data_IF_241746776057
#
_entry.id   IF_241746776057
#
_cell.length_a   1.000
_cell.length_b   1.000
_cell.length_c   1.000
_cell.angle_alpha   90.00
_cell.angle_beta   90.00
_cell.angle_gamma   90.00
#
_symmetry.space_group_name_H-M   'P 1'
#
loop_
_entity.id
_entity.type
_entity.pdbx_description
1 polymer ?
#
# COMPACT_ATOMS: atom_id res chain seq x y z
N UNK A 1 -23.07 3.46 50.59
CA UNK A 1 -24.11 3.00 49.11
C UNK A 1 -23.82 4.08 48.09
N UNK A 2 -22.52 3.07 47.80
CA UNK A 2 -22.24 3.46 46.05
C UNK A 2 -22.89 3.28 45.17
N UNK A 3 -23.86 4.21 44.82
CA UNK A 3 -24.22 3.82 42.96
C UNK A 3 -22.59 5.07 42.44
N UNK A 4 -22.03 3.33 41.86
CA UNK A 4 -21.10 3.24 41.08
C UNK A 4 -21.49 3.68 39.64
N UNK A 5 -21.46 4.78 39.20
CA UNK A 5 -22.14 5.19 37.99
C UNK A 5 -21.39 4.07 37.25
N UNK A 6 -21.78 3.50 36.52
CA UNK A 6 -21.21 3.25 35.23
C UNK A 6 -21.31 3.46 34.33
N UNK A 7 -20.24 4.12 33.16
CA UNK A 7 -19.88 4.51 32.23
C UNK A 7 -20.30 3.49 30.91
N UNK A 8 -20.28 4.12 30.00
CA UNK A 8 -20.40 2.51 28.85
C UNK A 8 -19.08 3.52 28.39
N UNK A 9 -18.33 2.27 27.41
CA UNK A 9 -17.13 3.33 26.93
C UNK A 9 -17.77 3.22 24.96
N UNK A 10 -17.25 4.53 24.49
CA UNK A 10 -17.37 5.02 23.13
C UNK A 10 -16.13 3.96 22.75
N UNK A 11 -16.36 3.02 21.44
CA UNK A 11 -15.69 2.26 20.98
C UNK A 11 -15.45 2.78 19.78
N UNK A 12 -14.23 2.69 19.12
CA UNK A 12 -13.85 3.18 17.76
C UNK A 12 -12.78 2.10 17.23
N UNK A 13 -12.90 1.83 15.82
CA UNK A 13 -11.62 1.01 15.19
C UNK A 13 -11.41 2.01 13.97
N UNK A 14 -9.97 1.70 13.53
CA UNK A 14 -8.89 2.66 12.80
C UNK A 14 -8.34 1.44 11.83
N UNK A 15 -8.39 2.16 10.76
CA UNK A 15 -8.02 0.98 9.95
C UNK A 15 -6.53 1.33 9.25
N UNK A 16 -5.48 0.39 9.11
CA UNK A 16 -4.26 -0.01 9.31
C UNK A 16 -3.74 1.36 7.75
N UNK A 17 -2.54 1.60 8.79
CA UNK A 17 -1.82 2.72 7.72
C UNK A 17 -1.29 2.30 6.64
N UNK A 18 -1.11 3.55 5.24
CA UNK A 18 -1.36 3.13 4.15
C UNK A 18 0.68 2.85 4.24
N UNK A 19 1.28 3.42 5.05
CA UNK A 19 2.49 3.05 5.08
C UNK A 19 3.15 1.74 5.49
N UNK A 20 2.32 1.01 6.77
CA UNK A 20 2.36 -0.18 7.41
C UNK A 20 2.23 -1.09 6.16
N UNK A 21 1.38 -0.98 5.15
CA UNK A 21 0.95 -2.08 4.09
C UNK A 21 1.94 -1.82 3.28
N UNK A 22 2.56 -0.59 2.69
CA UNK A 22 2.99 -0.52 1.45
C UNK A 22 4.92 -1.20 1.97
N UNK A 23 5.20 -1.13 3.16
CA UNK A 23 6.02 -1.38 3.47
C UNK A 23 6.84 -2.50 4.16
N UNK A 24 5.59 -3.14 4.51
CA UNK A 24 5.97 -3.83 5.33
C UNK A 24 4.72 -5.58 5.29
N UNK A 25 4.11 -5.18 4.12
CA UNK A 25 3.13 -6.32 3.64
C UNK A 25 2.20 -6.85 4.59
N UNK A 26 1.63 -5.99 5.76
CA UNK A 26 1.30 -5.82 7.25
C UNK A 26 0.27 -5.25 7.16
N UNK A 27 -1.35 -5.74 7.89
CA UNK A 27 -2.24 -4.60 8.18
C UNK A 27 -2.35 -4.54 9.70
N UNK A 28 -2.48 -3.58 10.54
CA UNK A 28 -2.58 -3.23 11.96
C UNK A 28 -3.69 -2.72 12.48
N UNK A 29 -4.97 -3.65 12.41
CA UNK A 29 -6.68 -2.52 13.13
C UNK A 29 -6.03 -2.11 14.17
N UNK A 30 -6.52 -1.02 14.94
CA UNK A 30 -6.40 -1.10 16.33
C UNK A 30 -8.00 -0.23 16.83
N UNK A 31 -7.98 -0.73 17.73
CA UNK A 31 -9.58 -0.74 18.58
C UNK A 31 -9.47 0.31 19.70
N UNK A 32 -10.10 0.93 19.76
CA UNK A 32 -9.88 1.81 21.05
C UNK A 32 -11.16 2.05 21.63
N UNK A 33 -11.50 1.80 23.04
CA UNK A 33 -12.40 1.89 23.69
C UNK A 33 -12.01 3.08 24.88
N UNK A 34 -12.95 4.11 24.78
CA UNK A 34 -12.72 5.26 25.93
C UNK A 34 -13.50 5.53 26.70
N UNK A 35 -13.13 6.52 28.04
CA UNK A 35 -13.98 7.19 28.76
C UNK A 35 -15.36 6.04 29.14
N UNK A 36 -14.55 4.84 29.60
CA UNK A 36 -15.78 3.84 30.37
C UNK A 36 -14.96 4.33 31.81
N UNK A 37 -16.15 3.50 32.76
CA UNK A 37 -16.19 3.42 33.89
C UNK A 37 -17.04 2.17 34.69
N UNK A 38 -16.42 1.44 35.67
CA UNK A 38 -15.05 1.04 36.19
C UNK A 38 -14.24 0.72 35.42
N UNK A 39 -12.71 0.10 35.54
CA UNK A 39 -11.78 -0.13 35.17
C UNK A 39 -11.86 -1.93 34.31
N UNK A 40 -13.07 -2.34 34.36
CA UNK A 40 -13.06 -3.21 33.84
C UNK A 40 -14.15 -3.62 32.49
N UNK A 41 -13.09 -3.71 31.42
CA UNK A 41 -13.06 -3.85 29.85
C UNK A 41 -12.85 -5.04 29.77
N UNK A 42 -13.28 -5.77 28.54
CA UNK A 42 -12.83 -6.72 27.88
C UNK A 42 -13.02 -6.46 25.93
N UNK A 43 -11.77 -6.56 25.77
CA UNK A 43 -11.64 -6.06 24.07
C UNK A 43 -11.36 -7.52 23.47
N UNK A 44 -12.32 -8.16 22.37
CA UNK A 44 -12.53 -8.94 21.51
C UNK A 44 -12.30 -9.29 20.73
N UNK A 45 -11.73 -9.27 19.55
CA UNK A 45 -11.65 -9.37 17.90
C UNK A 45 -12.64 -10.59 17.58
N UNK A 46 -13.13 -10.28 16.16
CA UNK A 46 -14.08 -11.19 15.40
C UNK A 46 -13.98 -11.46 13.90
N UNK A 47 -13.73 -12.05 13.28
CA UNK A 47 -13.31 -12.03 12.00
C UNK A 47 -14.45 -13.11 11.40
N UNK A 48 -15.28 -12.51 10.43
CA UNK A 48 -16.29 -12.90 9.83
C UNK A 48 -17.36 -13.92 10.64
N UNK A 49 -17.48 -13.19 11.97
CA UNK A 49 -18.32 -13.68 13.13
C UNK A 49 -17.47 -14.57 14.02
N UNK A 50 -16.33 -15.07 13.73
CA UNK A 50 -15.39 -16.12 14.50
C UNK A 50 -14.47 -15.26 15.09
N UNK A 51 -14.30 -15.69 17.17
CA UNK A 51 -13.52 -15.15 17.62
C UNK A 51 -12.23 -15.15 16.83
N UNK A 52 -11.11 -14.31 17.32
CA UNK A 52 -9.78 -13.92 16.60
C UNK A 52 -9.25 -13.67 17.99
N UNK A 53 -7.67 -14.71 18.06
CA UNK A 53 -6.74 -14.52 19.18
C UNK A 53 -5.26 -14.39 18.44
N UNK A 54 -5.09 -15.09 17.51
CA UNK A 54 -3.28 -14.91 16.92
C UNK A 54 -3.81 -13.54 16.26
N UNK A 55 -2.35 -13.06 16.50
CA UNK A 55 -2.49 -11.33 16.18
C UNK A 55 -3.10 -10.52 16.95
N UNK A 56 -3.29 -10.74 17.92
CA UNK A 56 -4.12 -9.96 19.09
C UNK A 56 -3.32 -9.47 20.27
N UNK A 57 -3.30 -7.86 19.90
CA UNK A 57 -2.41 -7.72 21.22
C UNK A 57 -3.13 -6.23 21.83
N UNK A 58 -3.51 -7.22 22.88
CA UNK A 58 -4.55 -5.67 23.97
C UNK A 58 -3.54 -5.07 24.85
N UNK A 59 -3.39 -4.17 25.63
CA UNK A 59 -2.78 -3.25 26.62
C UNK A 59 -3.09 -3.61 27.76
N UNK A 60 -2.45 -4.44 28.59
CA UNK A 60 -2.21 -4.95 29.95
C UNK A 60 -3.09 -4.38 31.17
N UNK A 61 -3.01 -3.13 30.69
CA UNK A 61 -3.58 -2.39 32.26
C UNK A 61 -4.73 -0.85 31.11
N UNK A 62 -5.82 -0.69 31.47
CA UNK A 62 -6.22 0.44 31.19
C UNK A 62 -5.52 1.99 31.67
N UNK A 63 -5.57 2.91 30.16
CA UNK A 63 -4.97 3.87 30.74
C UNK A 63 -6.31 4.86 31.57
N UNK A 64 -5.74 5.35 32.46
CA UNK A 64 -6.59 6.49 33.04
C UNK A 64 -6.84 7.73 32.90
N UNK A 65 -7.75 8.09 32.32
CA UNK A 65 -7.67 9.40 31.65
C UNK A 65 -9.06 10.32 32.78
N UNK A 66 -8.26 10.91 33.38
CA UNK A 66 -8.92 11.66 34.44
C UNK A 66 -9.69 10.66 35.18
N UNK A 67 -11.29 11.10 35.12
CA UNK A 67 -12.08 10.08 36.21
C UNK A 67 -12.22 9.08 35.13
N UNK A 68 -11.93 8.78 33.87
CA UNK A 68 -12.48 7.68 33.12
C UNK A 68 -11.31 7.00 32.85
N UNK A 69 -11.59 5.65 32.19
CA UNK A 69 -10.41 4.72 31.45
C UNK A 69 -10.63 4.78 30.20
N UNK A 70 -9.50 4.26 29.78
CA UNK A 70 -9.64 4.09 27.99
C UNK A 70 -8.53 2.53 27.71
N UNK A 71 -8.96 1.48 26.65
CA UNK A 71 -7.94 0.57 26.50
C UNK A 71 -7.91 0.22 24.94
N UNK A 72 -7.31 -0.12 24.89
CA UNK A 72 -6.69 -0.31 23.21
C UNK A 72 -6.45 -1.55 22.78
N UNK A 73 -7.10 -2.51 21.77
CA UNK A 73 -6.52 -3.50 21.18
C UNK A 73 -6.36 -3.24 20.10
N UNK A 74 -5.22 -4.16 19.76
CA UNK A 74 -4.41 -4.28 18.00
C UNK A 74 -4.58 -5.56 17.46
N UNK A 75 -5.69 -5.97 16.24
CA UNK A 75 -5.44 -7.00 15.46
C UNK A 75 -4.22 -7.10 14.64
N UNK A 76 -3.45 -7.26 13.80
CA UNK A 76 -2.43 -7.49 13.07
C UNK A 76 -2.39 -8.47 12.46
N UNK A 77 -2.78 -8.47 10.71
CA UNK A 77 -2.87 -9.66 10.08
C UNK A 77 -1.95 -9.77 8.72
N UNK A 78 -1.77 -10.22 7.63
CA UNK A 78 -1.08 -10.19 6.47
C UNK A 78 -2.14 -8.69 5.36
N UNK A 79 -1.53 -8.16 4.91
CA UNK A 79 -2.14 -7.10 4.11
C UNK A 79 -3.18 -7.68 3.02
N UNK A 80 -3.19 -8.81 2.48
CA UNK A 80 -4.37 -9.61 1.83
C UNK A 80 -5.36 -9.73 2.44
N UNK A 81 -5.32 -10.35 3.73
CA UNK A 81 -6.98 -10.21 3.94
C UNK A 81 -7.48 -9.31 4.95
N UNK A 82 -6.37 -7.80 5.07
CA UNK A 82 -7.13 -6.51 5.53
C UNK A 82 -8.04 -5.87 3.45
N UNK A 83 -7.18 -6.55 2.80
CA UNK A 83 -7.80 -5.89 1.70
C UNK A 83 -9.21 -6.55 0.56
N UNK A 84 -9.16 -8.16 1.34
CA UNK A 84 -10.44 -8.69 0.88
C UNK A 84 -11.46 -7.92 1.11
N UNK A 85 -12.84 -7.34 0.26
CA UNK A 85 -13.91 -6.82 1.25
C UNK A 85 -14.93 -7.51 1.78
N UNK A 86 -15.00 -8.94 1.27
CA UNK A 86 -15.68 -9.70 1.79
C UNK A 86 -15.15 -10.28 3.49
N UNK A 87 -14.12 -9.93 4.16
CA UNK A 87 -13.73 -9.85 5.45
C UNK A 87 -13.95 -9.23 6.18
N UNK A 88 -14.84 -9.49 7.24
CA UNK A 88 -15.39 -8.35 7.95
C UNK A 88 -14.88 -8.88 9.62
N UNK A 89 -14.09 -7.07 10.00
CA UNK A 89 -13.56 -7.22 11.44
C UNK A 89 -14.56 -6.48 12.37
N UNK A 90 -14.57 -6.75 13.10
CA UNK A 90 -15.62 -6.39 14.51
C UNK A 90 -14.45 -6.48 15.69
N UNK A 91 -14.62 -5.71 16.63
CA UNK A 91 -14.07 -5.19 17.83
C UNK A 91 -15.59 -5.53 19.01
N UNK A 92 -15.58 -6.38 19.52
CA UNK A 92 -16.63 -6.18 20.34
C UNK A 92 -16.12 -5.88 22.04
N UNK A 93 -16.20 -5.08 22.54
CA UNK A 93 -16.05 -4.66 23.80
C UNK A 93 -17.29 -5.19 25.10
N UNK A 94 -16.56 -5.46 26.09
CA UNK A 94 -17.68 -6.35 26.98
C UNK A 94 -17.35 -6.15 28.24
N UNK A 95 -18.45 -5.40 29.06
CA UNK A 95 -18.06 -4.58 30.59
C UNK A 95 -19.71 -5.13 30.87
N UNK A 96 -19.05 -5.24 32.59
CA UNK A 96 -20.52 -5.04 33.31
C UNK A 96 -21.62 -3.97 33.62
N UNK A 97 -22.43 -4.07 33.59
CA UNK A 97 -23.68 -3.09 33.60
C UNK A 97 -24.83 -3.79 34.38
N UNK A 98 -25.35 -3.07 35.44
CA UNK A 98 -26.12 -3.11 36.44
C UNK A 98 -26.96 -4.60 36.84
N UNK A 99 -25.54 -5.71 36.52
CA UNK A 99 -25.68 -6.93 37.25
C UNK A 99 -25.61 -7.69 35.76
N UNK A 100 -25.66 -7.50 34.78
CA UNK A 100 -25.90 -8.19 33.57
C UNK A 100 -24.26 -7.35 32.16
N UNK A 101 -23.98 -8.55 31.70
CA UNK A 101 -23.05 -8.26 31.02
C UNK A 101 -23.33 -7.61 29.80
N UNK A 102 -23.22 -6.16 29.52
CA UNK A 102 -23.48 -5.70 28.20
C UNK A 102 -22.13 -5.79 27.10
N UNK A 103 -22.52 -5.31 25.89
CA UNK A 103 -21.39 -5.38 24.69
C UNK A 103 -21.54 -4.47 23.69
N UNK A 104 -20.24 -3.71 23.57
CA UNK A 104 -21.01 -2.79 22.39
C UNK A 104 -19.52 -3.26 21.55
N UNK A 105 -20.37 -3.46 20.10
CA UNK A 105 -19.83 -4.22 18.89
C UNK A 105 -19.52 -2.79 17.65
N UNK A 106 -18.03 -2.51 17.26
CA UNK A 106 -18.16 -2.15 16.07
C UNK A 106 -17.45 -3.11 15.03
N UNK A 107 -17.71 -2.52 13.69
CA UNK A 107 -16.86 -3.32 12.46
C UNK A 107 -16.45 -2.29 11.40
N UNK A 108 -15.64 -2.98 10.79
CA UNK A 108 -14.75 -2.43 9.45
C UNK A 108 -15.04 -3.49 8.20
N UNK A 109 -14.90 -3.49 7.21
CA UNK A 109 -15.22 -4.27 6.18
C UNK A 109 -13.55 -4.05 5.46
N UNK A 110 -13.04 -4.96 5.07
CA UNK A 110 -11.62 -4.88 4.31
C UNK A 110 -12.10 -3.87 3.27
N UNK A 111 -10.75 -3.34 2.83
CA UNK A 111 -10.76 -2.27 1.83
C UNK A 111 -10.08 -2.83 0.57
N UNK A 112 -10.87 -2.93 -0.16
CA UNK A 112 -10.62 -3.68 -2.05
C UNK A 112 -10.47 -2.16 -2.64
N UNK A 113 -10.26 -0.95 -2.76
CA UNK A 113 -10.58 0.02 -3.05
C UNK A 113 -8.43 0.12 -3.36
N UNK A 114 -8.03 -0.13 -2.33
CA UNK A 114 -6.37 -0.29 -2.19
C UNK A 114 -5.80 -1.28 -3.09
N UNK A 115 -6.07 -2.12 -3.26
CA UNK A 115 -5.55 -3.43 -3.54
C UNK A 115 -6.18 -3.10 -4.99
N UNK A 116 -6.91 -2.96 -5.74
CA UNK A 116 -6.93 -2.09 -6.94
C UNK A 116 -6.31 -1.73 -7.44
N UNK A 117 -6.43 -0.43 -7.03
CA UNK A 117 -5.22 0.88 -7.49
C UNK A 117 -3.96 0.22 -7.38
N UNK A 118 -3.28 -1.26 -6.88
CA UNK A 118 -2.07 -1.19 -6.86
C UNK A 118 -2.41 -2.35 -8.51
N UNK A 119 -3.22 -2.82 -8.55
CA UNK A 119 -3.35 -3.98 -10.00
C UNK A 119 -3.51 -2.91 -11.06
N UNK A 120 -4.25 -1.67 -11.06
CA UNK A 120 -4.10 -1.04 -12.52
C UNK A 120 -3.12 -0.50 -12.28
N UNK A 121 -2.63 0.29 -11.68
CA UNK A 121 -1.17 0.88 -11.86
C UNK A 121 -0.39 -0.55 -12.21
N UNK A 122 -0.25 -1.57 -11.84
CA UNK A 122 0.64 -2.27 -12.83
C UNK A 122 0.29 -2.41 -14.06
N UNK A 123 -1.13 -2.65 -14.19
CA UNK A 123 -1.06 -3.19 -15.68
C UNK A 123 -1.00 -1.65 -16.67
N UNK A 124 -1.52 -0.86 -15.82
CA UNK A 124 -1.29 0.52 -16.53
C UNK A 124 0.73 0.82 -17.21
N UNK A 125 1.51 0.40 -16.06
CA UNK A 125 3.02 -0.27 -16.15
C UNK A 125 3.20 -0.80 -17.63
N UNK A 126 2.94 -2.21 -17.24
CA UNK A 126 2.89 -2.78 -18.35
C UNK A 126 1.78 -2.53 -19.86
N UNK A 127 1.15 -1.37 -19.68
CA UNK A 127 1.23 -0.79 -21.55
C UNK A 127 2.13 0.17 -21.54
N UNK A 128 2.08 0.70 -20.53
CA UNK A 128 3.58 1.71 -21.36
C UNK A 128 4.93 0.74 -21.53
N UNK A 129 4.98 -0.12 -20.93
CA UNK A 129 5.94 -0.34 -21.51
C UNK A 129 5.73 -1.68 -22.94
N UNK A 130 4.98 -1.91 -23.10
CA UNK A 130 4.34 -2.46 -24.17
C UNK A 130 4.45 -1.81 -25.19
N UNK A 131 4.14 -0.55 -25.17
CA UNK A 131 3.54 0.67 -26.14
C UNK A 131 5.69 0.60 -26.64
N UNK A 132 6.01 1.28 -25.00
CA UNK A 132 7.24 1.96 -25.81
C UNK A 132 8.08 0.44 -26.84
N UNK A 133 8.00 -0.66 -26.47
CA UNK A 133 8.88 -1.94 -27.12
C UNK A 133 8.29 -1.79 -28.47
N UNK A 134 6.75 -1.30 -28.71
CA UNK A 134 6.23 -1.16 -30.17
C UNK A 134 6.88 -0.66 -31.07
N UNK A 135 7.43 1.15 -30.23
CA UNK A 135 7.92 1.94 -31.33
C UNK A 135 8.96 1.76 -31.02
N UNK A 136 9.85 1.24 -30.26
CA UNK A 136 11.32 0.75 -30.84
C UNK A 136 11.03 -0.24 -31.97
N UNK A 137 10.24 -1.47 -31.65
CA UNK A 137 10.47 -2.20 -33.07
C UNK A 137 10.14 -1.50 -34.35
N UNK A 138 9.44 -0.24 -34.07
CA UNK A 138 9.31 0.25 -35.88
C UNK A 138 10.40 0.91 -36.05
N UNK A 139 10.93 1.60 -34.81
CA UNK A 139 12.15 2.72 -35.26
C UNK A 139 12.95 1.89 -35.89
N UNK A 140 13.58 0.43 -35.00
CA UNK A 140 14.73 -0.41 -35.82
C UNK A 140 14.48 -1.16 -36.79
N UNK A 141 12.48 -1.29 -37.56
CA UNK A 141 12.74 -1.58 -38.92
C UNK A 141 12.57 -0.73 -39.47
N UNK A 142 12.47 0.33 -39.84
CA UNK A 142 12.54 1.26 -40.19
C UNK A 142 14.02 2.18 -40.65
N UNK A 143 15.12 1.72 -39.50
CA UNK A 143 16.45 2.30 -39.76
C UNK A 143 16.92 1.51 -40.67
N UNK A 144 16.92 -0.26 -40.40
CA UNK A 144 17.14 -1.24 -41.35
C UNK A 144 16.75 -1.17 -42.51
N UNK A 145 15.58 -0.89 -42.82
CA UNK A 145 14.92 -1.02 -44.62
C UNK A 145 15.07 0.40 -44.80
N UNK A 146 15.42 1.37 -44.28
CA UNK A 146 16.57 2.80 -44.92
C UNK A 146 17.62 2.38 -45.66
N UNK A 147 18.29 1.64 -44.60
CA UNK A 147 19.62 1.23 -44.97
C UNK A 147 19.67 0.37 -45.64
N UNK A 148 18.86 -0.45 -45.83
CA UNK A 148 18.89 -1.77 -47.27
C UNK A 148 18.61 -1.02 -48.70
N UNK A 149 17.56 -0.10 -48.87
CA UNK A 149 17.07 0.80 -49.55
C UNK A 149 18.50 1.57 -49.94
N UNK A 150 19.09 2.31 -49.18
CA UNK A 150 20.23 2.99 -49.45
C UNK A 150 21.56 1.95 -49.99
N UNK A 151 21.71 0.53 -50.11
CA UNK A 151 22.41 -0.14 -50.75
C UNK A 151 21.87 -0.41 -52.23
N UNK A 152 21.00 0.00 -52.89
CA UNK A 152 20.06 -0.12 -53.78
C UNK A 152 20.03 0.86 -54.73
N UNK A 153 20.85 2.29 -54.67
CA UNK A 153 20.63 3.26 -55.60
C UNK A 153 22.00 4.23 -55.30
N UNK A 154 22.37 5.09 -56.61
CA UNK A 154 23.94 5.85 -56.37
C UNK A 154 23.73 6.84 -55.90
N UNK A 155 23.71 6.66 -54.27
CA UNK A 155 23.92 8.15 -53.81
C UNK A 155 24.61 8.00 -52.21
N UNK A 156 25.13 7.55 -52.20
CA UNK A 156 26.38 6.88 -50.89
C UNK A 156 26.97 7.77 -49.82
N UNK A 157 27.24 8.98 -50.55
CA UNK A 157 28.01 10.34 -49.78
C UNK A 157 26.86 11.20 -49.15
N UNK A 158 26.00 11.55 -49.51
CA UNK A 158 25.10 12.87 -49.06
C UNK A 158 24.43 12.88 -47.54
N UNK A 159 23.86 11.17 -47.36
CA UNK A 159 22.97 11.11 -46.25
C UNK A 159 23.90 10.76 -44.74
N UNK A 160 25.13 9.87 -44.93
CA UNK A 160 26.00 9.88 -44.03
C UNK A 160 26.49 11.05 -43.09
N UNK A 161 26.81 12.41 -44.15
CA UNK A 161 27.59 13.40 -43.77
C UNK A 161 26.43 14.33 -43.12
N UNK A 162 25.02 14.26 -43.15
CA UNK A 162 23.85 14.80 -42.46
C UNK A 162 23.80 14.18 -40.97
N UNK A 163 23.19 13.08 -41.33
CA UNK A 163 23.07 12.04 -39.74
C UNK A 163 24.67 12.42 -38.88
N UNK A 164 25.79 12.53 -39.68
CA UNK A 164 27.21 12.64 -38.76
C UNK A 164 26.60 14.11 -37.82
N UNK A 165 26.61 14.57 -38.41
CA UNK A 165 26.13 16.28 -38.62
C UNK A 165 25.45 16.94 -37.49
N UNK A 166 24.05 15.96 -36.99
CA UNK A 166 23.26 15.64 -36.34
C UNK A 166 23.58 15.08 -35.64
N UNK A 167 24.16 13.91 -35.63
CA UNK A 167 24.44 13.41 -34.19
C UNK A 167 25.49 14.10 -33.54
N UNK A 168 26.78 15.26 -34.24
CA UNK A 168 27.34 16.16 -33.20
C UNK A 168 26.78 17.18 -32.65
N UNK A 169 25.38 17.68 -33.13
CA UNK A 169 24.42 18.72 -32.16
C UNK A 169 23.93 17.54 -31.26
N UNK A 170 23.45 16.60 -31.52
CA UNK A 170 22.72 15.95 -30.41
C UNK A 170 23.28 15.69 -28.59
N UNK A 171 24.97 15.15 -29.51
CA UNK A 171 25.37 14.85 -28.78
C UNK A 171 26.49 16.48 -27.53
N UNK A 172 26.30 17.50 -28.16
CA UNK A 172 26.39 18.95 -27.33
C UNK A 172 25.01 19.07 -26.37
N UNK A 173 24.03 18.79 -26.77
CA UNK A 173 22.61 19.25 -26.38
C UNK A 173 22.44 18.05 -25.47
N UNK A 174 22.84 16.92 -25.34
CA UNK A 174 23.19 15.61 -23.95
C UNK A 174 23.47 15.81 -23.26
N UNK A 175 24.37 16.50 -22.46
CA UNK A 175 25.74 17.07 -21.84
C UNK A 175 25.66 15.50 -20.94
N UNK A 176 26.91 14.98 -21.16
CA UNK A 176 27.40 13.20 -20.99
C UNK A 176 27.41 13.08 -19.19
N UNK A 177 26.73 13.88 -18.54
CA UNK A 177 26.84 13.66 -17.44
C UNK A 177 25.41 12.40 -16.69
N UNK A 178 24.24 12.54 -17.59
CA UNK A 178 23.34 11.83 -17.18
C UNK A 178 23.30 10.24 -17.53
N UNK A 179 24.21 9.76 -18.59
CA UNK A 179 23.96 8.33 -19.05
C UNK A 179 25.07 8.02 -17.85
N UNK A 180 26.15 8.38 -17.63
CA UNK A 180 26.89 7.71 -16.40
C UNK A 180 26.54 7.45 -15.37
N UNK A 181 25.47 8.13 -14.76
CA UNK A 181 24.73 7.80 -13.44
C UNK A 181 23.79 6.45 -14.04
N UNK A 182 23.39 6.61 -14.87
CA UNK A 182 22.05 5.38 -15.06
C UNK A 182 22.85 4.24 -14.87
N UNK A 183 24.22 4.27 -15.78
CA UNK A 183 24.97 2.83 -15.81
C UNK A 183 26.05 2.64 -15.10
N UNK A 184 25.89 3.38 -14.13
CA UNK A 184 26.68 2.85 -12.85
C UNK A 184 25.68 2.44 -11.42
N UNK A 185 24.80 2.46 -11.83
CA UNK A 185 23.85 2.48 -11.19
C UNK A 185 23.03 0.86 -11.40
N UNK A 186 23.45 0.34 -12.56
CA UNK A 186 22.53 -0.66 -13.33
C UNK A 186 24.16 -1.21 -13.06
N UNK A 187 25.25 -1.40 -13.08
CA UNK A 187 26.29 -2.18 -12.89
C UNK A 187 27.02 -2.61 -11.18
N UNK A 188 26.52 -1.10 -10.23
CA UNK A 188 26.38 -2.00 -8.76
C UNK A 188 25.55 -2.82 -7.91
N UNK A 189 24.47 -3.23 -8.69
CA UNK A 189 23.41 -4.34 -8.45
C UNK A 189 23.23 -5.76 -8.93
N UNK A 190 24.92 -5.88 -9.70
CA UNK A 190 25.58 -7.18 -9.77
C UNK A 190 26.51 -8.00 -9.55
N UNK A 191 26.86 -7.42 -8.33
CA UNK A 191 28.02 -7.88 -7.73
C UNK A 191 27.20 -8.04 -6.39
#
# INVERSE_FOLDING_TARGET
>A
DLNDEIIPPAVAIFSPSKQEIQQKSKATLVCLASGFYPDHLTLVWRVNGVKRTEGVGTDESSTQNGSTYSLTSRLRMPAWEWFNPLNRFECVASFFQNGTTASITKFIHGDAESYLRYGNSLKLTYLILCGKALVYAVLVSGLVWTAKVSQSGPGRLAFYSLVKGQWRQAKALFGGAAVQQVLCQALCSSA
#
